data_IF_151921935128
#
_entry.id   IF_151921935128
#
_cell.length_a   1.000
_cell.length_b   1.000
_cell.length_c   1.000
_cell.angle_alpha   90.00
_cell.angle_beta   90.00
_cell.angle_gamma   90.00
#
_symmetry.space_group_name_H-M   'P 1'
#
loop_
_entity.id
_entity.type
_entity.pdbx_description
1 polymer ?
#
# COMPACT_ATOMS: atom_id res chain seq x y z
N UNK A 1 -76.01 21.29 20.20
CA UNK A 1 -75.15 20.50 20.76
C UNK A 1 -73.74 20.03 20.01
N UNK A 2 -72.61 20.66 19.77
CA UNK A 2 -71.49 20.99 20.58
C UNK A 2 -70.84 19.05 20.71
N UNK A 3 -69.77 18.50 20.28
CA UNK A 3 -68.48 19.11 21.23
C UNK A 3 -67.87 17.99 20.41
N UNK A 4 -66.75 18.72 19.72
CA UNK A 4 -65.16 18.95 20.46
C UNK A 4 -64.87 17.85 20.86
N UNK A 5 -63.02 17.36 20.90
CA UNK A 5 -62.53 16.04 20.54
C UNK A 5 -61.69 15.67 19.89
N UNK A 6 -60.49 16.43 19.21
CA UNK A 6 -59.34 16.62 19.58
C UNK A 6 -58.83 15.61 21.16
N UNK A 7 -57.81 14.60 20.31
CA UNK A 7 -56.96 13.94 20.90
C UNK A 7 -55.67 14.07 20.09
N UNK A 8 -54.74 15.04 20.83
CA UNK A 8 -53.25 15.49 20.61
C UNK A 8 -53.09 14.19 20.82
N UNK A 9 -52.17 13.61 19.96
CA UNK A 9 -50.52 12.64 20.13
C UNK A 9 -49.96 13.08 19.78
N UNK A 10 -48.96 14.17 19.70
CA UNK A 10 -47.56 14.98 19.64
C UNK A 10 -46.71 14.00 19.35
N UNK A 11 -45.65 14.31 18.73
CA UNK A 11 -44.03 13.99 18.92
C UNK A 11 -43.44 12.84 19.08
N UNK A 12 -42.94 12.16 17.90
CA UNK A 12 -41.71 10.33 17.97
C UNK A 12 -41.41 11.38 16.45
N UNK A 13 -40.36 11.57 16.50
CA UNK A 13 -39.04 11.73 15.21
C UNK A 13 -39.22 10.51 15.62
N UNK A 14 -39.69 9.60 15.06
CA UNK A 14 -39.01 8.03 14.46
C UNK A 14 -38.16 8.26 13.51
N UNK A 15 -37.01 8.27 13.45
CA UNK A 15 -35.83 8.02 12.09
C UNK A 15 -36.52 7.06 11.50
N UNK A 16 -36.70 7.01 10.32
CA UNK A 16 -36.77 5.69 9.26
C UNK A 16 -35.35 5.34 9.04
N UNK A 17 -35.09 4.12 9.32
CA UNK A 17 -34.02 3.57 9.17
C UNK A 17 -33.68 3.17 7.32
N UNK A 18 -33.29 4.01 6.81
CA UNK A 18 -32.66 3.68 5.20
C UNK A 18 -32.27 2.62 5.93
N UNK A 19 -32.82 1.53 5.05
CA UNK A 19 -31.59 0.51 4.96
C UNK A 19 -30.99 0.94 3.45
N UNK A 20 -29.77 0.89 3.64
CA UNK A 20 -28.91 1.99 2.74
C UNK A 20 -28.25 -0.03 2.03
N UNK A 21 -28.73 -0.31 1.20
CA UNK A 21 -28.46 -1.33 -0.14
C UNK A 21 -27.16 -2.06 1.08
N UNK A 22 -27.58 -3.14 1.59
CA UNK A 22 -26.56 -4.12 1.41
C UNK A 22 -26.03 -4.69 -0.18
N UNK A 23 -24.94 -3.84 -0.80
CA UNK A 23 -24.29 -4.36 -1.62
C UNK A 23 -24.06 -5.92 -2.10
N UNK A 24 -24.83 -6.55 -2.66
CA UNK A 24 -24.98 -7.87 -2.36
C UNK A 24 -23.66 -8.12 -3.51
N UNK A 25 -22.44 -8.65 -3.13
CA UNK A 25 -21.48 -8.79 -3.90
C UNK A 25 -21.99 -10.40 -4.81
N UNK A 26 -22.17 -10.00 -6.29
CA UNK A 26 -22.80 -11.14 -7.13
C UNK A 26 -21.45 -11.53 -7.95
N UNK A 27 -21.02 -13.17 -7.36
CA UNK A 27 -19.67 -13.48 -8.13
C UNK A 27 -19.75 -14.21 -9.13
N UNK A 28 -21.21 -14.05 -9.99
CA UNK A 28 -21.33 -14.71 -11.36
C UNK A 28 -21.05 -12.73 -12.59
N UNK A 29 -20.79 -11.89 -12.34
CA UNK A 29 -20.36 -10.71 -12.82
C UNK A 29 -19.51 -11.10 -14.01
N UNK A 30 -19.39 -11.38 -15.55
CA UNK A 30 -18.38 -12.09 -16.14
C UNK A 30 -17.11 -10.65 -16.70
N UNK A 31 -16.38 -11.19 -16.19
CA UNK A 31 -15.03 -10.51 -16.31
C UNK A 31 -14.96 -10.23 -17.60
N UNK A 32 -15.11 -9.26 -18.44
CA UNK A 32 -14.36 -8.62 -20.17
C UNK A 32 -13.08 -8.96 -19.94
N UNK A 33 -12.87 -10.14 -20.40
CA UNK A 33 -11.28 -10.37 -20.62
C UNK A 33 -10.36 -9.86 -21.43
N UNK A 34 -10.61 -8.68 -22.10
CA UNK A 34 -10.25 -7.80 -22.39
C UNK A 34 -9.25 -6.45 -21.40
N UNK A 35 -10.00 -6.55 -20.24
CA UNK A 35 -9.45 -5.53 -19.25
C UNK A 35 -8.19 -5.89 -18.21
N UNK A 36 -7.48 -6.94 -18.48
CA UNK A 36 -6.62 -7.34 -18.10
C UNK A 36 -5.30 -6.21 -19.01
N UNK A 37 -5.54 -5.23 -17.98
CA UNK A 37 -4.21 -3.82 -18.40
C UNK A 37 -3.02 -4.38 -17.65
N UNK A 38 -2.06 -5.01 -18.39
CA UNK A 38 -1.11 -5.45 -17.98
C UNK A 38 -0.50 -4.06 -17.64
N UNK A 39 -0.05 -4.33 -16.13
CA UNK A 39 0.89 -3.30 -15.92
C UNK A 39 2.21 -4.00 -16.21
N UNK A 40 2.76 -3.60 -17.66
CA UNK A 40 3.83 -3.83 -17.31
C UNK A 40 5.00 -3.18 -16.83
N UNK A 41 5.79 -4.12 -16.25
CA UNK A 41 6.79 -3.97 -15.00
C UNK A 41 7.39 -3.09 -16.40
N UNK A 42 8.45 -1.98 -15.55
CA UNK A 42 9.36 -1.44 -16.21
C UNK A 42 10.17 -2.40 -15.73
N UNK A 43 10.67 -3.55 -15.56
CA UNK A 43 11.82 -3.89 -15.68
C UNK A 43 13.06 -3.61 -16.91
N UNK A 44 13.83 -2.28 -16.54
CA UNK A 44 15.02 -1.86 -16.75
C UNK A 44 16.32 -2.63 -16.40
N UNK A 45 16.37 -3.77 -16.41
CA UNK A 45 17.28 -4.79 -16.63
C UNK A 45 18.09 -4.19 -17.68
N UNK A 46 19.34 -3.20 -17.41
CA UNK A 46 20.40 -3.09 -18.68
C UNK A 46 21.62 -2.73 -17.42
N UNK A 47 22.44 -3.84 -17.12
CA UNK A 47 24.09 -3.34 -17.17
C UNK A 47 24.97 -4.46 -17.14
N UNK A 48 25.01 -4.82 -18.21
CA UNK A 48 26.32 -5.53 -18.36
C UNK A 48 26.96 -5.17 -19.82
N UNK A 49 27.36 -4.20 -19.74
CA UNK A 49 28.42 -3.33 -20.82
C UNK A 49 30.07 -3.98 -20.44
N UNK A 50 29.85 -5.07 -21.80
CA UNK A 50 31.22 -5.57 -22.22
C UNK A 50 31.75 -4.11 -23.24
N UNK A 51 32.99 -3.34 -22.60
CA UNK A 51 33.45 -2.37 -23.95
C UNK A 51 34.16 -3.24 -24.46
N UNK A 52 33.52 -3.63 -25.83
CA UNK A 52 34.15 -3.99 -27.20
C UNK A 52 35.00 -2.72 -27.64
N UNK A 53 35.94 -2.42 -27.39
CA UNK A 53 36.60 -0.90 -28.05
C UNK A 53 36.28 -0.88 -29.39
N UNK A 54 35.15 -0.20 -29.83
CA UNK A 54 34.87 0.39 -31.52
C UNK A 54 34.85 1.67 -30.70
N UNK A 55 35.13 2.59 -31.87
CA UNK A 55 34.96 4.51 -31.77
C UNK A 55 33.69 4.95 -32.13
N UNK A 56 33.30 3.91 -32.59
CA UNK A 56 31.59 4.59 -32.21
C UNK A 56 31.05 4.84 -30.94
N UNK A 57 31.62 4.30 -30.11
CA UNK A 57 31.01 4.51 -28.73
C UNK A 57 31.36 6.03 -28.02
N UNK A 58 32.14 6.52 -29.23
CA UNK A 58 32.13 8.08 -28.58
C UNK A 58 30.77 8.92 -29.00
N UNK A 59 29.84 8.51 -29.82
CA UNK A 59 28.39 9.33 -29.55
C UNK A 59 27.97 9.16 -28.89
N UNK A 60 27.41 8.28 -27.89
CA UNK A 60 26.71 8.25 -26.52
C UNK A 60 27.15 9.16 -25.17
N UNK A 61 28.35 10.02 -25.53
CA UNK A 61 28.89 10.93 -24.47
C UNK A 61 27.68 11.76 -24.06
N UNK A 62 26.73 12.19 -24.57
CA UNK A 62 25.48 12.95 -24.34
C UNK A 62 24.44 12.82 -23.38
N UNK A 63 24.41 11.44 -22.85
CA UNK A 63 23.52 10.96 -21.79
C UNK A 63 23.79 10.98 -20.07
N UNK A 64 25.32 12.02 -19.81
CA UNK A 64 25.90 11.46 -18.78
C UNK A 64 25.43 12.28 -17.41
N UNK A 65 24.46 13.04 -17.18
CA UNK A 65 23.73 13.44 -16.43
C UNK A 65 22.75 12.93 -15.58
N UNK A 66 21.85 11.70 -15.47
CA UNK A 66 21.16 10.80 -14.61
C UNK A 66 21.64 10.70 -13.63
N UNK A 67 21.18 10.93 -12.66
CA UNK A 67 21.98 10.80 -11.22
C UNK A 67 21.36 9.51 -10.51
N UNK A 68 22.57 8.77 -10.58
CA UNK A 68 22.43 7.12 -10.17
C UNK A 68 21.22 7.54 -9.03
N UNK A 69 20.38 5.88 -9.03
CA UNK A 69 19.23 5.79 -8.32
C UNK A 69 19.53 6.16 -6.44
N UNK A 70 21.24 5.47 -6.19
CA UNK A 70 21.73 6.22 -5.29
C UNK A 70 21.69 7.55 -4.62
N UNK A 71 22.04 8.08 -5.61
CA UNK A 71 22.42 10.03 -5.21
C UNK A 71 20.33 10.64 -4.98
N UNK A 72 19.48 9.72 -5.23
CA UNK A 72 17.71 10.44 -5.91
C UNK A 72 17.61 9.92 -3.85
N UNK A 73 18.41 9.20 -3.26
CA UNK A 73 18.11 9.38 -1.61
C UNK A 73 17.98 10.45 -0.89
N UNK A 74 17.23 10.85 -0.28
CA UNK A 74 17.00 12.14 0.63
C UNK A 74 17.59 11.24 1.86
N UNK A 75 18.31 12.35 2.56
CA UNK A 75 18.73 11.62 3.96
C UNK A 75 17.66 11.96 5.20
N UNK A 76 18.47 11.13 6.20
CA UNK A 76 17.38 10.81 7.19
C UNK A 76 16.78 12.25 8.10
N UNK A 77 17.53 13.35 8.06
CA UNK A 77 17.71 14.50 8.61
C UNK A 77 16.89 15.09 7.73
N UNK A 78 16.78 15.18 6.70
CA UNK A 78 15.92 16.09 5.65
C UNK A 78 14.62 15.49 4.94
N UNK A 79 13.76 14.13 5.42
CA UNK A 79 13.05 14.14 5.25
C UNK A 79 11.49 14.51 5.47
N UNK A 80 11.16 15.00 4.37
CA UNK A 80 9.85 15.94 4.64
C UNK A 80 8.21 15.07 5.12
N UNK A 81 7.90 14.05 4.69
CA UNK A 81 6.77 13.27 4.28
C UNK A 81 6.44 12.88 5.71
N UNK A 82 5.33 12.06 6.01
CA UNK A 82 4.72 12.40 7.31
C UNK A 82 4.99 11.02 8.41
N UNK A 83 5.49 10.97 9.38
CA UNK A 83 5.93 9.96 10.14
C UNK A 83 4.74 8.94 10.44
N UNK A 84 3.58 9.53 10.01
CA UNK A 84 2.36 8.57 10.07
C UNK A 84 2.38 7.12 8.92
N UNK A 85 2.15 6.35 8.88
CA UNK A 85 1.51 5.27 7.98
C UNK A 85 0.68 5.26 7.74
N UNK A 86 0.43 5.70 6.32
CA UNK A 86 -0.69 5.36 5.15
C UNK A 86 -1.16 4.15 5.32
N UNK A 87 -2.43 4.62 4.89
CA UNK A 87 -3.50 3.14 4.90
C UNK A 87 -3.25 2.23 3.75
N UNK A 88 -2.15 2.99 2.62
CA UNK A 88 -2.15 2.07 1.58
C UNK A 88 -0.73 1.57 1.78
N UNK A 89 0.05 1.95 2.81
CA UNK A 89 1.55 1.52 3.53
C UNK A 89 1.00 0.00 4.41
N UNK A 90 0.59 0.05 4.91
CA UNK A 90 -0.56 -0.52 6.43
C UNK A 90 -0.80 -2.01 5.36
N UNK A 91 -1.96 -1.63 4.17
CA UNK A 91 -2.46 -2.78 3.07
C UNK A 91 -1.15 -3.51 2.85
N UNK A 92 -0.20 -3.03 1.85
CA UNK A 92 0.92 -3.05 1.39
C UNK A 92 1.69 -3.96 1.89
N UNK A 93 1.98 -3.48 3.27
CA UNK A 93 3.02 -4.09 4.48
C UNK A 93 1.98 -5.66 4.86
N UNK A 94 0.90 -5.69 5.26
CA UNK A 94 0.65 -6.64 5.72
C UNK A 94 0.30 -7.60 4.81
N UNK A 95 -0.10 -7.52 3.08
CA UNK A 95 -0.40 -7.95 2.49
C UNK A 95 0.84 -8.93 1.90
N UNK A 96 2.59 -8.18 1.72
CA UNK A 96 3.65 -8.40 1.01
C UNK A 96 4.28 -9.57 2.50
N UNK A 97 3.82 -8.86 3.62
CA UNK A 97 4.48 -9.98 4.59
C UNK A 97 3.36 -11.19 4.67
N UNK A 98 2.31 -11.08 5.34
CA UNK A 98 1.41 -12.16 5.13
C UNK A 98 2.18 -13.45 4.13
N UNK A 99 1.81 -12.86 2.86
CA UNK A 99 2.61 -13.62 1.15
C UNK A 99 4.32 -14.61 2.11
N UNK A 100 5.14 -13.95 2.39
CA UNK A 100 6.29 -14.11 2.70
C UNK A 100 6.00 -15.19 3.82
N UNK A 101 4.84 -15.42 4.65
CA UNK A 101 4.71 -15.84 5.86
C UNK A 101 4.13 -17.44 5.30
N UNK A 102 3.53 -17.27 4.33
CA UNK A 102 2.73 -18.34 3.96
C UNK A 102 3.75 -19.09 2.88
N UNK A 103 4.99 -18.31 2.48
CA UNK A 103 5.94 -19.24 1.86
C UNK A 103 6.87 -19.15 2.79
N UNK A 104 6.85 -20.05 4.16
CA UNK A 104 7.39 -20.18 5.07
C UNK A 104 8.71 -19.07 5.41
N UNK A 105 8.59 -18.36 5.04
CA UNK A 105 9.71 -17.21 5.59
C UNK A 105 9.41 -17.22 6.95
N UNK A 106 10.59 -17.23 7.74
CA UNK A 106 10.78 -16.86 9.63
C UNK A 106 9.82 -16.02 9.94
N UNK A 107 9.01 -16.14 10.84
CA UNK A 107 8.32 -15.11 11.63
C UNK A 107 9.17 -14.83 12.94
N UNK A 108 9.07 -13.54 13.77
CA UNK A 108 9.94 -13.28 14.45
C UNK A 108 9.32 -12.44 15.43
N UNK A 109 7.69 -13.17 15.77
CA UNK A 109 7.12 -12.58 16.81
C UNK A 109 6.80 -14.19 17.32
N UNK A 110 6.17 -14.23 18.66
CA UNK A 110 5.79 -15.72 19.25
C UNK A 110 4.40 -15.52 18.79
N UNK A 111 4.11 -16.99 18.62
CA UNK A 111 2.96 -17.49 17.94
C UNK A 111 1.80 -18.24 18.92
N UNK A 112 1.27 -17.84 19.11
CA UNK A 112 -0.34 -18.48 20.61
C UNK A 112 -1.63 -18.87 19.78
N UNK A 113 -0.87 -20.08 18.26
CA UNK A 113 -1.11 -20.84 18.25
C UNK A 113 -2.56 -20.26 16.65
N UNK A 114 -2.20 -18.65 16.31
CA UNK A 114 -2.70 -18.20 14.96
C UNK A 114 -2.04 -19.21 13.72
N UNK A 115 -3.03 -19.99 13.17
CA UNK A 115 -2.67 -20.03 11.98
C UNK A 115 -2.40 -19.27 10.39
N UNK A 116 -3.35 -18.24 10.48
CA UNK A 116 -3.51 -17.29 9.36
C UNK A 116 -2.02 -16.76 9.14
N UNK A 117 -1.49 -16.78 7.92
CA UNK A 117 -0.65 -15.96 7.91
C UNK A 117 -0.73 -14.16 7.94
N UNK A 118 -1.92 -14.16 7.98
CA UNK A 118 -2.38 -12.45 7.88
C UNK A 118 -2.84 -11.95 9.28
N UNK A 119 -3.13 -12.52 10.04
CA UNK A 119 -3.33 -12.71 11.69
C UNK A 119 -1.84 -12.52 12.14
N UNK A 120 -0.66 -13.55 11.65
CA UNK A 120 0.75 -13.38 12.01
C UNK A 120 0.99 -12.43 11.95
N UNK A 121 1.19 -11.77 10.34
CA UNK A 121 1.55 -10.34 9.62
C UNK A 121 0.97 -9.22 10.64
N UNK A 122 -0.40 -9.29 11.22
CA UNK A 122 -1.07 -8.09 12.14
C UNK A 122 -0.04 -8.12 13.62
N UNK A 123 0.12 -9.02 13.97
CA UNK A 123 0.33 -9.61 15.11
C UNK A 123 2.32 -8.78 14.77
N UNK A 124 2.96 -8.90 14.14
CA UNK A 124 4.10 -8.59 13.44
C UNK A 124 4.33 -6.98 13.32
N UNK A 125 3.13 -6.89 13.04
CA UNK A 125 2.81 -4.85 12.67
C UNK A 125 3.02 -4.26 13.86
N UNK A 126 1.69 -5.09 15.18
CA UNK A 126 1.51 -4.61 16.15
C UNK A 126 3.08 -4.18 17.26
N UNK A 127 4.06 -5.55 16.92
CA UNK A 127 5.01 -5.53 17.74
C UNK A 127 6.54 -4.70 17.27
N UNK A 128 6.33 -4.45 16.08
CA UNK A 128 6.60 -3.12 14.89
C UNK A 128 8.20 -4.18 15.11
N UNK A 129 7.68 -5.53 14.30
CA UNK A 129 9.37 -6.66 14.47
C UNK A 129 9.21 -6.79 12.81
N UNK A 130 8.24 -6.38 11.80
CA UNK A 130 8.75 -6.21 10.34
C UNK A 130 9.54 -5.74 9.76
N UNK A 131 10.04 -6.56 9.48
CA UNK A 131 11.72 -6.11 8.65
C UNK A 131 11.33 -5.71 6.91
N UNK A 132 10.10 -4.85 7.19
CA UNK A 132 10.50 -4.16 5.69
C UNK A 132 10.69 -2.51 5.88
N UNK A 133 11.22 -2.49 4.71
CA UNK A 133 11.01 -0.49 4.66
C UNK A 133 10.35 -0.09 3.73
N UNK A 134 9.40 1.19 3.74
CA UNK A 134 8.73 1.51 3.04
C UNK A 134 9.54 2.56 1.95
N UNK A 135 9.44 2.81 0.68
CA UNK A 135 10.56 3.57 0.00
C UNK A 135 9.33 4.75 -0.87
N UNK A 136 9.38 6.28 0.11
CA UNK A 136 7.84 7.04 -0.50
C UNK A 136 9.08 7.66 -2.03
N UNK A 137 8.29 7.94 -2.98
CA UNK A 137 8.69 8.78 -4.28
C UNK A 137 8.03 9.84 -4.03
N UNK A 138 9.19 11.11 -4.36
CA UNK A 138 8.59 12.17 -4.38
C UNK A 138 8.60 12.39 -6.31
N UNK A 139 7.45 13.39 -6.68
CA UNK A 139 6.96 13.94 -7.73
C UNK A 139 8.46 13.96 -8.62
N UNK A 140 9.52 14.44 -7.88
CA UNK A 140 10.62 15.10 -8.80
C UNK A 140 11.78 13.87 -8.91
N UNK A 141 11.45 12.44 -8.55
CA UNK A 141 12.56 11.22 -8.70
C UNK A 141 12.75 11.04 -6.93
N UNK A 142 12.97 11.70 -6.08
CA UNK A 142 13.64 11.72 -5.17
C UNK A 142 12.96 10.43 -3.98
N UNK A 143 13.63 10.29 -3.29
CA UNK A 143 12.96 9.02 -2.59
C UNK A 143 13.42 9.14 -0.86
N UNK A 144 12.18 8.66 0.30
CA UNK A 144 13.03 8.75 1.45
C UNK A 144 12.28 6.90 1.94
N UNK A 145 13.65 7.01 2.54
CA UNK A 145 13.34 4.79 2.80
C UNK A 145 12.71 5.33 4.42
N UNK A 146 11.45 4.73 4.45
CA UNK A 146 10.86 4.85 5.96
C UNK A 146 10.80 3.16 6.43
N UNK A 147 11.33 3.07 7.93
CA UNK A 147 11.25 1.66 8.34
C UNK A 147 9.74 1.41 8.76
N UNK A 148 9.92 0.13 8.76
CA UNK A 148 7.88 -0.18 9.46
C UNK A 148 8.30 0.09 11.17
N UNK A 149 9.42 -0.11 11.73
CA UNK A 149 9.23 -0.03 13.12
C UNK A 149 9.29 1.69 13.45
N UNK A 150 9.79 2.69 12.77
CA UNK A 150 9.89 3.92 13.18
C UNK A 150 8.21 4.81 12.67
N UNK A 151 7.59 4.27 11.74
CA UNK A 151 6.12 4.35 11.34
C UNK A 151 5.17 4.63 12.45
N UNK A 152 4.34 5.62 12.76
CA UNK A 152 3.68 5.38 13.81
C UNK A 152 2.42 5.28 12.96
N UNK A 153 1.53 3.95 13.94
CA UNK A 153 0.43 3.47 13.51
C UNK A 153 -1.08 3.92 14.06
#
# INVERSE_FOLDING_TARGET
>A
MSDFGDDDVGGGDEPMYEDEAADYWDPEAPVDEDDVVRAEGDEEEADNVVVSGDPSAAANSGKGNEKSHRDKKIPDDQRTTTPYMTKYERARILGTRALQISMNAPVLVDLEGETDPLQIAIKELREKKIPLIVRRYMPDGYYEDWTCEELLQ
#
